data_IF_775824627581
#
_entry.id   IF_775824627581
#
_cell.length_a   1.000
_cell.length_b   1.000
_cell.length_c   1.000
_cell.angle_alpha   90.00
_cell.angle_beta   90.00
_cell.angle_gamma   90.00
#
_symmetry.space_group_name_H-M   'P 1'
#
loop_
_entity.id
_entity.type
_entity.pdbx_description
1 polymer ?
#
# COMPACT_ATOMS: atom_id res chain seq x y z
N UNK A 1 23.30 24.29 -36.17
CA UNK A 1 24.13 25.03 -35.72
C UNK A 1 23.55 25.09 -34.30
N UNK A 2 24.08 24.24 -33.56
CA UNK A 2 25.68 24.99 -32.67
C UNK A 2 24.90 25.49 -31.53
N UNK A 3 24.52 25.54 -30.29
CA UNK A 3 24.98 26.53 -29.31
C UNK A 3 24.99 25.02 -28.10
N UNK A 4 26.35 25.08 -28.35
CA UNK A 4 27.09 24.25 -27.01
C UNK A 4 27.51 25.33 -26.10
N UNK A 5 27.21 25.22 -24.92
CA UNK A 5 27.94 26.07 -24.18
C UNK A 5 27.70 25.79 -22.41
N UNK A 6 28.69 24.60 -22.28
CA UNK A 6 29.32 23.82 -21.18
C UNK A 6 29.61 25.10 -20.00
N UNK A 7 28.54 25.25 -19.08
CA UNK A 7 29.26 25.52 -17.75
C UNK A 7 29.08 25.18 -16.50
N UNK A 8 29.94 24.66 -16.05
CA UNK A 8 29.70 23.28 -14.75
C UNK A 8 29.87 24.27 -13.03
N UNK A 9 28.87 23.60 -12.63
CA UNK A 9 29.13 24.03 -10.98
C UNK A 9 28.24 22.75 -9.98
N UNK A 10 29.25 21.89 -9.96
CA UNK A 10 29.02 21.19 -8.80
C UNK A 10 29.12 21.39 -7.66
N UNK A 11 28.33 21.09 -6.66
CA UNK A 11 28.33 21.13 -5.39
C UNK A 11 27.23 20.52 -4.67
N UNK A 12 28.15 19.85 -3.94
CA UNK A 12 27.76 18.69 -3.27
C UNK A 12 27.06 19.26 -2.35
N UNK A 13 26.07 18.64 -2.11
CA UNK A 13 24.90 18.54 -0.95
C UNK A 13 25.22 17.45 -0.02
N UNK A 14 26.08 17.73 1.00
CA UNK A 14 26.18 16.26 2.28
C UNK A 14 25.00 15.94 2.62
N UNK A 15 24.18 14.76 2.67
CA UNK A 15 23.27 13.93 3.95
C UNK A 15 23.88 13.59 4.66
N UNK A 16 24.22 14.26 5.69
CA UNK A 16 24.38 14.13 6.78
C UNK A 16 23.61 13.00 7.31
N UNK A 17 23.55 11.94 7.85
CA UNK A 17 22.98 11.41 9.11
C UNK A 17 22.37 11.80 9.81
N UNK A 18 21.04 11.14 10.42
CA UNK A 18 20.33 11.66 11.69
C UNK A 18 19.43 12.91 11.59
N UNK A 19 17.99 12.71 12.19
CA UNK A 19 17.62 13.08 13.35
C UNK A 19 16.09 12.44 13.08
N UNK A 20 16.45 12.14 14.41
CA UNK A 20 15.52 10.65 15.21
C UNK A 20 14.09 11.17 15.43
N UNK A 21 13.51 10.35 16.32
CA UNK A 21 12.17 10.17 16.84
C UNK A 21 11.11 10.11 16.22
N UNK A 22 10.60 8.43 16.42
CA UNK A 22 9.20 8.34 16.74
C UNK A 22 9.43 6.19 17.47
N UNK A 23 10.00 6.77 18.46
CA UNK A 23 9.65 4.82 18.94
C UNK A 23 8.25 4.99 19.23
N UNK A 24 7.76 3.63 18.56
CA UNK A 24 6.97 2.79 19.25
C UNK A 24 7.39 1.49 19.52
N UNK A 25 7.18 1.39 20.56
CA UNK A 25 7.09 0.23 21.22
C UNK A 25 7.72 -1.32 20.19
N UNK A 26 8.28 -2.12 21.00
CA UNK A 26 8.74 -3.51 20.28
C UNK A 26 7.17 -4.14 20.22
N UNK A 27 7.35 -4.85 19.27
CA UNK A 27 5.84 -5.47 19.18
C UNK A 27 5.31 -5.46 17.71
N UNK A 28 5.76 -6.69 17.14
CA UNK A 28 5.28 -7.30 16.04
C UNK A 28 5.75 -6.94 14.56
N UNK A 29 6.08 -7.47 13.64
CA UNK A 29 5.92 -6.95 11.90
C UNK A 29 4.66 -7.60 12.04
N UNK A 30 3.74 -6.80 12.61
CA UNK A 30 2.29 -7.13 12.06
C UNK A 30 2.05 -6.54 10.64
N UNK A 31 2.57 -7.12 9.53
CA UNK A 31 1.76 -6.37 8.18
C UNK A 31 -0.30 -5.89 8.70
N UNK A 32 -0.57 -5.46 9.56
CA UNK A 32 -1.26 -4.33 9.20
C UNK A 32 -0.73 -3.43 7.78
N UNK A 33 -1.19 -4.02 6.95
CA UNK A 33 -1.40 -3.05 5.44
C UNK A 33 -2.68 -2.92 5.90
N UNK A 34 -3.41 -2.31 6.64
CA UNK A 34 -4.30 -1.41 6.61
C UNK A 34 -5.65 -1.77 5.88
N UNK A 35 -6.29 -2.93 6.21
CA UNK A 35 -7.19 -3.88 4.51
C UNK A 35 -7.97 -2.83 4.37
N UNK A 36 -7.52 -2.02 3.25
CA UNK A 36 -8.21 -0.91 2.46
C UNK A 36 -8.15 -0.78 1.32
N UNK A 37 -9.13 -0.59 0.31
CA UNK A 37 -8.66 -0.09 -1.27
C UNK A 37 -8.38 0.99 -1.59
N UNK A 38 -7.09 1.38 -2.05
CA UNK A 38 -6.49 2.69 -2.61
C UNK A 38 -7.50 3.52 -3.53
N UNK A 39 -7.84 4.62 -2.88
CA UNK A 39 -8.67 5.80 -3.28
C UNK A 39 -7.95 6.22 -4.69
N UNK A 40 -6.89 6.16 -4.80
CA UNK A 40 -6.03 6.90 -5.96
C UNK A 40 -6.15 6.11 -6.95
N UNK A 41 -5.80 4.45 -7.18
CA UNK A 41 -5.91 3.52 -7.91
C UNK A 41 -7.26 3.38 -8.94
N UNK A 42 -6.79 2.96 -9.92
CA UNK A 42 -7.87 2.78 -11.15
C UNK A 42 -6.79 2.05 -12.12
N UNK A 43 -7.76 1.13 -12.81
CA UNK A 43 -7.71 0.80 -14.44
C UNK A 43 -6.22 1.36 -15.26
N UNK A 44 -5.49 0.76 -15.90
CA UNK A 44 -4.48 1.77 -16.92
C UNK A 44 -5.67 2.18 -18.15
N UNK A 45 -5.55 3.38 -18.31
CA UNK A 45 -6.19 3.71 -19.33
C UNK A 45 -7.62 4.13 -18.87
N UNK A 46 -7.87 4.29 -18.21
CA UNK A 46 -9.65 4.27 -17.37
C UNK A 46 -9.36 4.36 -15.90
N UNK A 47 -9.95 5.97 -15.61
CA UNK A 47 -9.83 6.59 -14.41
C UNK A 47 -11.63 6.33 -13.51
N UNK A 48 -12.20 5.70 -14.40
CA UNK A 48 -13.40 5.71 -13.53
C UNK A 48 -13.49 3.83 -13.19
N UNK A 49 -12.54 3.03 -13.80
CA UNK A 49 -12.07 1.57 -13.35
C UNK A 49 -11.78 1.41 -12.18
N UNK A 50 -12.17 2.42 -10.48
CA UNK A 50 -11.63 1.84 -9.51
C UNK A 50 -11.47 0.92 -9.12
N UNK A 51 -11.57 0.74 -7.46
CA UNK A 51 -11.63 -0.71 -6.77
C UNK A 51 -13.19 -0.81 -6.49
N UNK A 52 -14.16 -0.40 -6.54
CA UNK A 52 -15.40 -0.20 -6.54
C UNK A 52 -16.14 -1.12 -8.00
N UNK A 53 -15.25 -0.46 -9.35
CA UNK A 53 -15.20 -1.30 -10.16
C UNK A 53 -14.84 -2.88 -10.34
N UNK A 54 -13.49 -2.96 -9.78
CA UNK A 54 -12.79 -4.47 -9.25
C UNK A 54 -14.09 -5.06 -8.69
N UNK A 55 -14.39 -4.47 -7.62
CA UNK A 55 -15.03 -5.41 -7.00
C UNK A 55 -17.11 -6.39 -7.57
N UNK A 56 -16.98 -5.36 -8.23
CA UNK A 56 -18.61 -5.64 -9.05
C UNK A 56 -17.92 -7.21 -9.89
N UNK A 57 -16.91 -7.57 -10.21
CA UNK A 57 -16.37 -9.15 -10.76
C UNK A 57 -15.45 -8.58 -10.50
N UNK A 58 -14.99 -9.59 -8.92
CA UNK A 58 -13.55 -9.52 -8.31
C UNK A 58 -13.09 -10.69 -9.13
N UNK A 59 -14.15 -12.14 -9.08
CA UNK A 59 -13.13 -13.06 -10.02
C UNK A 59 -12.54 -13.00 -10.86
N UNK A 60 -12.94 -11.80 -12.04
CA UNK A 60 -11.99 -11.26 -13.55
C UNK A 60 -11.49 -10.26 -13.54
N UNK A 61 -11.63 -9.47 -12.03
CA UNK A 61 -10.60 -8.43 -11.99
C UNK A 61 -9.44 -8.26 -11.17
N UNK A 62 -9.45 -9.09 -10.05
CA UNK A 62 -8.52 -9.67 -9.09
C UNK A 62 -7.69 -10.50 -9.50
N UNK A 63 -6.79 -10.15 -10.80
CA UNK A 63 -5.95 -10.88 -11.82
C UNK A 63 -4.79 -10.37 -12.34
N UNK A 64 -4.24 -10.99 -12.57
CA UNK A 64 -2.22 -10.23 -13.17
C UNK A 64 -2.72 -9.61 -14.41
N UNK A 65 -3.89 -9.53 -15.30
CA UNK A 65 -4.30 -8.75 -16.40
C UNK A 65 -4.38 -7.30 -15.56
N UNK A 66 -5.26 -7.16 -14.72
CA UNK A 66 -5.77 -5.65 -14.20
C UNK A 66 -4.82 -5.23 -13.44
N UNK A 67 -4.40 -3.70 -14.09
CA UNK A 67 -2.80 -3.07 -13.46
C UNK A 67 -3.46 -1.26 -13.38
N UNK A 68 -2.76 -0.85 -13.00
CA UNK A 68 -2.62 0.87 -13.26
C UNK A 68 -1.86 0.93 -14.52
N UNK A 69 -1.63 2.56 -14.97
CA UNK A 69 -0.15 3.04 -15.49
C UNK A 69 0.83 2.78 -14.92
N UNK A 70 1.22 2.73 -13.60
CA UNK A 70 2.48 2.45 -12.90
C UNK A 70 2.55 0.90 -12.57
N UNK A 71 1.72 -0.32 -13.29
CA UNK A 71 1.76 -1.76 -13.04
C UNK A 71 1.46 -2.25 -12.01
N UNK A 72 0.80 -1.34 -11.15
CA UNK A 72 0.65 -1.94 -9.56
C UNK A 72 -1.05 -2.65 -9.83
N UNK A 73 -0.79 -3.64 -9.41
CA UNK A 73 -2.28 -4.93 -9.53
C UNK A 73 -3.42 -4.59 -8.93
N UNK A 74 -4.47 -4.69 -9.38
CA UNK A 74 -5.45 -4.39 -8.65
C UNK A 74 -5.53 -5.29 -7.43
N UNK A 75 -5.57 -6.89 -6.96
CA UNK A 75 -5.36 -7.46 -6.09
C UNK A 75 -4.40 -6.78 -4.79
N UNK A 76 -3.34 -5.82 -5.20
CA UNK A 76 -2.59 -5.32 -4.18
C UNK A 76 -3.16 -4.00 -3.99
N UNK A 77 -3.37 -3.12 -4.74
CA UNK A 77 -4.31 -1.77 -4.80
C UNK A 77 -5.86 -1.96 -3.72
N UNK A 78 -6.56 -3.11 -3.90
CA UNK A 78 -7.83 -3.56 -3.66
C UNK A 78 -8.10 -4.70 -3.09
N UNK A 79 -7.78 -4.90 -1.74
CA UNK A 79 -7.65 -6.03 -1.22
C UNK A 79 -8.82 -6.55 -0.63
N UNK A 80 -9.68 -4.97 -0.07
CA UNK A 80 -11.26 -5.17 0.14
C UNK A 80 -12.07 -5.33 -1.02
N UNK A 81 -12.01 -4.86 -2.07
CA UNK A 81 -12.55 -5.93 -3.19
C UNK A 81 -12.37 -6.64 -3.76
N UNK A 82 -10.84 -7.10 -3.84
CA UNK A 82 -10.70 -8.51 -4.16
C UNK A 82 -10.84 -9.68 -3.11
N UNK A 83 -11.65 -9.66 -2.02
CA UNK A 83 -11.26 -9.98 -0.57
C UNK A 83 -10.14 -11.07 -0.08
N UNK A 84 -9.38 -10.14 -0.18
CA UNK A 84 -7.93 -10.79 -0.04
C UNK A 84 -7.53 -9.80 1.36
N UNK A 85 -8.33 -9.23 2.02
CA UNK A 85 -7.99 -8.88 3.40
C UNK A 85 -7.56 -9.89 3.83
N UNK A 86 -6.82 -10.70 4.48
CA UNK A 86 -6.32 -11.34 6.06
C UNK A 86 -7.25 -10.47 6.93
N UNK A 87 -8.70 -11.06 7.47
CA UNK A 87 -8.83 -10.39 8.79
C UNK A 87 -7.88 -10.92 9.87
N UNK A 88 -7.10 -9.93 10.18
CA UNK A 88 -6.50 -10.11 11.76
C UNK A 88 -7.68 -9.50 12.17
N UNK A 89 -8.96 -9.58 12.32
CA UNK A 89 -9.94 -9.33 12.95
C UNK A 89 -10.63 -10.39 13.99
N UNK A 90 -9.87 -12.38 13.73
CA UNK A 90 -9.96 -12.65 14.71
C UNK A 90 -8.95 -12.76 15.76
N UNK A 91 -8.03 -11.65 16.16
CA UNK A 91 -7.61 -11.40 17.40
C UNK A 91 -8.04 -10.14 18.30
N UNK A 92 -9.59 -10.18 17.98
CA UNK A 92 -10.60 -9.84 19.09
C UNK A 92 -11.88 -10.53 20.21
N UNK A 93 -10.78 -12.25 19.90
CA UNK A 93 -11.38 -12.99 20.61
C UNK A 93 -11.25 -14.21 21.53
N UNK A 94 -10.08 -13.47 21.81
CA UNK A 94 -8.97 -14.32 23.09
C UNK A 94 -8.06 -13.27 23.95
N UNK A 95 -9.14 -12.45 24.81
CA UNK A 95 -8.75 -12.38 26.27
C UNK A 95 -9.85 -11.87 26.94
N UNK A 96 -11.28 -12.08 27.10
CA UNK A 96 -12.19 -11.88 27.95
C UNK A 96 -12.37 -13.16 28.74
N UNK A 97 -11.36 -14.29 28.95
CA UNK A 97 -12.20 -15.42 30.23
C UNK A 97 -11.31 -16.43 30.49
N UNK A 98 -10.32 -15.58 31.13
CA UNK A 98 -9.05 -15.79 32.02
C UNK A 98 -8.31 -15.06 33.31
N UNK A 99 -8.99 -14.01 33.82
CA UNK A 99 -8.54 -13.42 34.60
C UNK A 99 -9.53 -13.20 36.13
N UNK A 100 -10.48 -13.98 35.95
CA UNK A 100 -11.53 -14.46 37.01
C UNK A 100 -10.80 -15.81 37.31
N UNK A 101 -10.29 -16.69 38.03
CA UNK A 101 -9.76 -17.47 38.95
C UNK A 101 -8.48 -17.97 38.95
N UNK A 102 -7.82 -17.33 39.58
CA UNK A 102 -6.33 -17.25 40.58
C UNK A 102 -5.94 -16.49 41.78
#
# INVERSE_FOLDING_TARGET
MKRNALLLLALAVVAKAGSESGAVSAGGDSFDSACTDSTTWHKKGDDEKNCAWVGKKAAKRCTAKVKSEDGVLASVACPVACDTCLLICEEAKQDLDQHSSL
#
